data_IF_203883677399
#
_entry.id   IF_203883677399
#
_cell.length_a   1.000
_cell.length_b   1.000
_cell.length_c   1.000
_cell.angle_alpha   90.00
_cell.angle_beta   90.00
_cell.angle_gamma   90.00
#
_symmetry.space_group_name_H-M   'P 1'
#
loop_
_entity.id
_entity.type
_entity.pdbx_description
1 polymer ?
#
# COMPACT_ATOMS: atom_id res chain seq x y z
N UNK A 1 11.47 -11.89 -13.19
CA UNK A 1 10.43 -12.23 -14.02
C UNK A 1 9.44 -11.38 -14.05
N UNK A 2 8.96 -11.22 -15.33
CA UNK A 2 7.83 -9.60 -16.11
C UNK A 2 6.87 -9.45 -15.01
N UNK A 3 6.04 -8.91 -14.70
CA UNK A 3 4.67 -8.68 -13.97
C UNK A 3 3.92 -9.36 -15.01
N UNK A 4 2.89 -10.37 -14.26
CA UNK A 4 1.93 -10.44 -14.69
C UNK A 4 0.78 -9.86 -14.92
N UNK A 5 0.17 -9.56 -16.05
CA UNK A 5 -0.57 -8.57 -16.29
C UNK A 5 -2.37 -9.46 -16.00
N UNK A 6 -3.39 -8.51 -15.05
CA UNK A 6 -4.64 -8.41 -15.17
C UNK A 6 -5.35 -8.58 -15.91
N UNK A 7 -5.93 -9.10 -16.56
CA UNK A 7 -7.20 -8.60 -17.28
C UNK A 7 -8.70 -8.60 -16.64
N UNK A 8 -8.72 -7.09 -16.86
CA UNK A 8 -10.06 -6.95 -16.02
C UNK A 8 -11.47 -6.93 -17.08
N UNK A 9 -12.53 -7.00 -16.26
CA UNK A 9 -13.98 -7.37 -16.75
C UNK A 9 -14.40 -5.76 -17.05
N UNK A 10 -14.80 -5.61 -18.27
CA UNK A 10 -15.43 -3.94 -18.09
C UNK A 10 -16.23 -3.00 -17.61
N UNK A 11 -16.22 -2.19 -16.76
CA UNK A 11 -16.64 -1.54 -15.67
C UNK A 11 -17.63 -0.68 -16.16
N UNK A 12 -18.82 -0.67 -16.44
CA UNK A 12 -20.00 0.17 -16.96
C UNK A 12 -20.09 1.82 -16.11
N UNK A 13 -20.33 2.72 -16.80
CA UNK A 13 -19.97 3.69 -16.05
C UNK A 13 -21.40 4.36 -14.92
N UNK A 14 -22.31 3.37 -15.06
CA UNK A 14 -23.19 3.66 -14.62
C UNK A 14 -23.04 3.10 -13.00
N UNK A 15 -22.29 2.12 -13.04
CA UNK A 15 -21.72 1.56 -11.42
C UNK A 15 -20.88 2.01 -10.99
N UNK A 16 -20.67 3.51 -11.67
CA UNK A 16 -19.50 4.75 -10.81
C UNK A 16 -20.96 5.61 -9.91
N UNK A 17 -21.82 5.63 -10.37
CA UNK A 17 -22.87 6.58 -10.13
C UNK A 17 -23.38 6.73 -8.91
N UNK A 18 -22.95 6.03 -7.76
CA UNK A 18 -23.30 6.09 -6.66
C UNK A 18 -22.12 5.66 -5.49
N UNK A 19 -22.35 6.14 -4.24
CA UNK A 19 -21.30 6.38 -3.48
C UNK A 19 -21.73 4.62 -3.24
N UNK A 20 -19.93 3.89 -2.74
CA UNK A 20 -19.93 2.75 -1.90
C UNK A 20 -18.80 1.66 -3.08
N UNK A 21 -18.83 0.58 -2.63
CA UNK A 21 -17.74 -0.42 -2.80
C UNK A 21 -18.48 -1.01 -4.11
N UNK A 22 -17.54 -1.11 -5.34
CA UNK A 22 -18.01 -1.52 -6.34
C UNK A 22 -16.66 -2.81 -6.79
N UNK A 23 -17.38 -3.98 -6.55
CA UNK A 23 -16.38 -5.31 -6.81
C UNK A 23 -16.10 -5.60 -8.38
N UNK A 24 -14.96 -5.84 -8.72
CA UNK A 24 -13.83 -6.24 -10.28
C UNK A 24 -13.65 -7.49 -10.19
N UNK A 25 -13.78 -8.28 -11.28
CA UNK A 25 -13.19 -9.27 -11.56
C UNK A 25 -12.50 -9.17 -12.56
N UNK A 26 -10.78 -10.19 -12.49
CA UNK A 26 -10.11 -9.86 -13.61
C UNK A 26 -9.96 -11.31 -13.45
N UNK A 27 -9.36 -11.63 -14.34
CA UNK A 27 -8.27 -13.34 -14.75
C UNK A 27 -6.54 -12.82 -14.84
N UNK A 28 -6.07 -13.98 -14.30
CA UNK A 28 -4.47 -13.64 -14.35
C UNK A 28 -4.24 -14.45 -15.19
N UNK A 29 -3.55 -14.37 -16.33
CA UNK A 29 -3.41 -15.07 -17.71
C UNK A 29 -4.54 -16.00 -18.39
N UNK A 30 -5.33 -15.40 -18.30
CA UNK A 30 -6.70 -15.84 -18.72
C UNK A 30 -7.58 -16.94 -17.62
N UNK A 31 -7.27 -17.60 -16.68
CA UNK A 31 -7.24 -18.54 -16.03
C UNK A 31 -7.65 -18.30 -14.61
N UNK A 32 -6.77 -17.66 -13.74
CA UNK A 32 -6.59 -17.39 -11.99
C UNK A 32 -7.81 -16.50 -11.78
N UNK A 33 -9.18 -16.41 -11.57
CA UNK A 33 -9.72 -15.43 -10.99
C UNK A 33 -9.09 -14.41 -9.80
N UNK A 34 -9.49 -13.90 -9.93
CA UNK A 34 -9.16 -12.24 -9.05
C UNK A 34 -10.16 -11.41 -8.94
N UNK A 35 -9.92 -10.34 -7.79
CA UNK A 35 -11.11 -9.24 -7.30
C UNK A 35 -10.37 -8.46 -6.74
N UNK A 36 -10.66 -7.19 -7.26
CA UNK A 36 -10.57 -5.67 -7.16
C UNK A 36 -11.77 -4.97 -6.48
N UNK A 37 -11.52 -4.13 -5.93
CA UNK A 37 -12.66 -3.33 -4.81
C UNK A 37 -12.35 -1.78 -5.45
N UNK A 38 -13.30 -1.15 -6.21
CA UNK A 38 -13.43 0.64 -6.36
C UNK A 38 -14.26 0.99 -5.43
N UNK A 39 -13.32 1.99 -4.35
CA UNK A 39 -14.72 3.08 -3.69
C UNK A 39 -14.47 4.10 -3.94
N UNK A 40 -15.98 4.83 -4.62
CA UNK A 40 -16.56 5.53 -5.25
C UNK A 40 -17.25 6.14 -4.18
N UNK A 41 -16.76 7.57 -4.10
CA UNK A 41 -17.11 8.82 -2.84
C UNK A 41 -17.66 10.02 -3.92
N UNK A 42 -18.96 10.46 -3.65
CA UNK A 42 -19.52 11.83 -3.63
C UNK A 42 -18.86 12.78 -3.47
N UNK A 43 -18.46 13.20 -1.80
CA UNK A 43 -17.32 14.00 -1.41
C UNK A 43 -15.97 14.06 -1.34
N UNK A 44 -15.71 15.17 -0.45
CA UNK A 44 -14.45 15.17 -0.58
C UNK A 44 -13.59 13.91 1.15
N UNK A 45 -12.65 13.68 0.84
CA UNK A 45 -12.02 13.08 2.36
C UNK A 45 -12.48 13.30 3.52
N UNK A 46 -13.04 13.11 4.65
CA UNK A 46 -12.84 13.69 5.66
C UNK A 46 -11.46 13.84 6.69
N UNK A 47 -11.68 13.45 7.66
CA UNK A 47 -10.18 12.93 8.49
C UNK A 47 -10.11 11.68 8.75
N UNK A 48 -8.26 11.27 8.33
CA UNK A 48 -8.12 10.10 8.22
C UNK A 48 -8.15 9.80 9.69
N UNK A 49 -8.83 8.46 10.33
CA UNK A 49 -8.92 7.76 11.19
C UNK A 49 -8.34 6.60 11.35
N UNK A 50 -7.93 5.56 10.21
CA UNK A 50 -7.03 4.80 10.79
C UNK A 50 -5.70 4.49 9.42
N UNK A 51 -4.31 4.05 9.83
CA UNK A 51 -3.61 2.97 8.76
C UNK A 51 -3.66 2.15 8.54
N UNK A 52 -3.55 1.36 8.03
CA UNK A 52 -3.62 0.26 7.50
C UNK A 52 -2.07 -0.51 7.72
N UNK A 53 -1.82 -1.35 9.10
CA UNK A 53 -1.09 -2.33 8.88
C UNK A 53 0.02 -2.58 7.95
N UNK A 54 1.27 -2.42 7.49
CA UNK A 54 1.85 -2.71 6.76
C UNK A 54 2.53 -4.22 7.05
N UNK A 55 2.73 -5.00 6.03
CA UNK A 55 3.47 -6.29 6.57
C UNK A 55 5.00 -5.99 6.57
N UNK A 56 5.39 -6.86 7.47
CA UNK A 56 6.71 -6.88 7.61
C UNK A 56 7.76 -6.92 6.38
N UNK A 57 8.38 -6.39 6.15
CA UNK A 57 9.56 -6.07 4.85
C UNK A 57 10.96 -7.15 5.18
N UNK A 58 11.40 -7.92 4.63
CA UNK A 58 12.17 -8.49 4.82
C UNK A 58 13.47 -8.05 3.59
N UNK A 59 15.01 -7.96 4.07
CA UNK A 59 15.66 -8.00 3.27
C UNK A 59 17.58 -8.75 3.58
N UNK A 60 17.85 -8.95 2.91
CA UNK A 60 19.48 -9.75 3.15
C UNK A 60 20.49 -8.57 3.38
N UNK A 61 21.51 -8.84 4.13
CA UNK A 61 22.04 -7.55 5.19
C UNK A 61 23.26 -7.89 3.15
N UNK A 62 23.59 -6.27 3.36
CA UNK A 62 24.04 -5.94 2.69
C UNK A 62 23.36 -5.18 1.56
N UNK A 63 22.25 -6.01 1.73
CA UNK A 63 20.91 -5.36 0.17
C UNK A 63 20.06 -4.62 0.36
N UNK A 64 20.12 -3.28 -0.35
CA UNK A 64 18.59 -2.43 0.01
C UNK A 64 17.38 -2.88 0.60
N UNK A 65 16.48 -2.90 1.54
CA UNK A 65 15.51 -3.16 1.17
C UNK A 65 14.36 -2.46 0.36
N UNK A 66 13.56 -3.14 -0.57
CA UNK A 66 12.71 -2.69 -0.92
C UNK A 66 10.85 -1.74 -0.53
N UNK A 67 10.84 -0.85 -0.18
CA UNK A 67 10.37 0.00 0.51
C UNK A 67 8.78 -0.14 -0.16
N UNK A 68 7.52 -0.42 0.34
CA UNK A 68 6.07 -0.28 0.44
C UNK A 68 6.30 1.26 -0.49
N UNK A 69 5.94 1.72 -1.54
CA UNK A 69 5.33 3.00 -1.92
C UNK A 69 4.12 3.23 -1.52
N UNK A 70 3.07 2.41 -1.12
CA UNK A 70 1.95 3.07 -0.78
C UNK A 70 1.72 2.64 0.43
N UNK A 71 0.41 3.31 1.20
CA UNK A 71 -0.45 2.93 1.95
C UNK A 71 -1.94 2.94 1.73
N UNK A 72 -2.74 1.78 2.68
CA UNK A 72 -4.00 2.20 2.55
C UNK A 72 -4.47 2.92 3.85
N UNK A 73 -5.01 3.82 3.84
CA UNK A 73 -5.49 4.56 5.37
C UNK A 73 -7.21 4.42 5.12
N UNK A 74 -7.95 4.07 6.05
CA UNK A 74 -9.25 5.00 6.49
C UNK A 74 -9.88 5.90 7.15
N UNK A 75 -10.87 6.42 6.54
CA UNK A 75 -11.24 7.91 7.33
C UNK A 75 -12.38 7.79 7.76
N UNK A 76 -12.57 8.59 8.34
CA UNK A 76 -14.13 8.83 9.41
C UNK A 76 -15.30 8.85 8.79
N UNK A 77 -15.67 8.68 7.49
CA UNK A 77 -16.39 8.07 6.73
C UNK A 77 -16.88 7.07 6.57
N UNK A 78 -15.59 5.97 7.13
CA UNK A 78 -15.08 4.79 6.36
C UNK A 78 -14.52 4.46 5.16
N UNK A 79 -14.51 5.20 4.24
CA UNK A 79 -13.85 5.32 2.92
C UNK A 79 -12.11 5.36 3.28
N UNK A 80 -12.01 4.49 2.31
CA UNK A 80 -10.62 4.23 1.78
C UNK A 80 -9.44 4.96 1.03
N UNK A 81 -8.39 5.12 0.87
CA UNK A 81 -7.95 5.48 -0.41
C UNK A 81 -6.08 4.91 0.07
N UNK A 82 -5.51 5.01 -0.92
CA UNK A 82 -4.27 4.53 -1.15
C UNK A 82 -3.57 5.72 -1.02
N UNK A 83 -2.95 6.06 0.05
CA UNK A 83 -1.55 7.08 -0.26
C UNK A 83 0.06 6.94 -0.32
N UNK A 84 0.47 7.88 -1.46
CA UNK A 84 1.92 7.61 -1.13
C UNK A 84 2.46 7.68 -0.04
N UNK A 85 3.63 6.79 -0.05
CA UNK A 85 4.40 7.02 1.15
C UNK A 85 5.71 7.60 0.77
N UNK A 86 6.59 8.52 1.73
CA UNK A 86 7.93 9.02 1.54
C UNK A 86 8.77 8.11 2.89
N UNK A 87 9.31 7.78 2.18
CA UNK A 87 10.57 6.45 3.27
C UNK A 87 11.63 7.40 3.63
N UNK A 88 12.20 7.87 5.37
CA UNK A 88 13.57 8.31 5.55
C UNK A 88 14.40 7.16 4.37
N UNK A 89 16.19 7.86 3.97
CA UNK A 89 16.71 7.39 3.07
C UNK A 89 17.64 6.64 4.21
N UNK A 90 17.66 5.52 3.82
CA UNK A 90 18.48 4.12 4.24
C UNK A 90 19.56 4.22 3.85
N UNK A 91 20.76 4.64 4.95
CA UNK A 91 21.91 4.39 4.81
C UNK A 91 22.17 3.10 4.93
N UNK A 92 23.50 2.56 4.27
CA UNK A 92 23.90 0.71 4.47
C UNK A 92 24.45 0.43 5.90
N UNK A 93 24.49 1.18 6.54
CA UNK A 93 25.06 0.67 7.84
C UNK A 93 23.80 0.32 8.52
N UNK A 94 22.77 0.62 8.58
CA UNK A 94 21.53 0.47 8.92
C UNK A 94 21.18 -1.02 8.74
N UNK A 95 21.50 -1.44 7.47
CA UNK A 95 21.40 -3.16 7.33
C UNK A 95 22.46 -4.04 6.91
N UNK A 96 23.71 -3.60 7.70
CA UNK A 96 25.09 -4.37 7.39
C UNK A 96 24.97 -5.37 8.51
N UNK A 97 23.74 -5.75 9.46
CA UNK A 97 23.81 -6.61 9.95
C UNK A 97 22.66 -7.30 10.24
N UNK A 98 22.47 -8.92 10.75
CA UNK A 98 20.72 -9.13 11.03
C UNK A 98 19.89 -8.16 11.90
N UNK A 99 18.88 -8.38 11.59
CA UNK A 99 18.16 -7.51 12.73
C UNK A 99 16.65 -7.38 12.17
N UNK A 100 15.96 -6.50 13.60
CA UNK A 100 14.75 -5.99 13.11
C UNK A 100 15.29 -4.41 13.26
N UNK A 101 14.39 -3.66 12.13
CA UNK A 101 14.69 -1.64 11.74
C UNK A 101 13.08 -1.55 11.99
N UNK A 102 12.93 -0.73 12.91
CA UNK A 102 11.50 0.02 12.89
C UNK A 102 11.98 1.15 11.61
N UNK A 103 10.81 1.60 11.32
CA UNK A 103 11.05 3.04 10.28
C UNK A 103 9.57 3.49 10.76
N UNK A 104 9.81 4.86 10.04
CA UNK A 104 8.59 5.69 10.19
C UNK A 104 8.44 6.59 9.22
N UNK A 105 7.68 5.99 7.96
CA UNK A 105 7.47 7.17 6.80
C UNK A 105 6.19 8.02 6.81
N UNK A 106 6.02 8.92 6.08
CA UNK A 106 5.02 9.98 6.14
C UNK A 106 4.31 9.63 4.67
N UNK A 107 2.89 9.52 4.76
CA UNK A 107 1.74 9.32 3.90
C UNK A 107 1.51 11.25 3.94
N UNK A 108 1.17 11.87 2.18
CA UNK A 108 0.47 13.09 2.54
C UNK A 108 -0.87 12.41 1.83
N UNK A 109 -1.93 12.83 3.04
CA UNK A 109 -3.70 12.46 2.76
C UNK A 109 -3.67 14.18 1.87
N UNK A 110 -5.31 13.91 1.42
CA UNK A 110 -5.92 15.20 1.33
C UNK A 110 -6.39 15.93 1.66
N UNK A 111 -6.43 17.85 2.13
CA UNK A 111 -7.02 18.38 2.68
C UNK A 111 -8.59 17.67 3.20
N UNK A 112 -8.86 17.78 4.53
CA UNK A 112 -8.34 18.92 5.28
C UNK A 112 -7.07 17.60 6.20
N UNK A 113 -6.82 16.41 6.15
CA UNK A 113 -5.54 15.51 6.49
C UNK A 113 -4.36 15.95 5.77
N UNK A 114 -3.08 16.89 6.11
CA UNK A 114 -2.03 17.13 5.73
C UNK A 114 -1.08 15.74 5.63
N UNK A 115 -0.80 15.16 6.90
CA UNK A 115 0.04 14.15 6.57
C UNK A 115 -0.38 13.04 7.85
N UNK A 116 0.34 11.66 7.41
CA UNK A 116 -0.05 10.44 8.57
C UNK A 116 1.67 9.93 8.49
N UNK A 117 1.60 9.68 9.97
CA UNK A 117 2.86 8.63 10.34
C UNK A 117 2.68 7.44 9.70
N UNK A 118 3.62 6.66 9.15
CA UNK A 118 3.31 5.28 8.55
C UNK A 118 4.36 4.36 9.71
N UNK A 119 3.85 3.10 10.21
CA UNK A 119 4.97 2.77 10.89
C UNK A 119 5.75 1.23 9.72
N UNK A 120 6.72 0.90 9.70
CA UNK A 120 7.08 0.00 9.12
C UNK A 120 8.39 -1.08 9.61
N UNK A 121 8.02 -2.52 9.75
CA UNK A 121 9.26 -3.01 10.58
C UNK A 121 9.87 -3.79 8.96
N UNK A 122 11.36 -3.58 8.87
CA UNK A 122 12.09 -4.65 8.32
C UNK A 122 12.62 -5.51 9.07
N UNK A 123 12.65 -6.71 8.63
CA UNK A 123 13.58 -7.81 9.31
C UNK A 123 14.93 -7.99 8.39
N UNK A 124 16.41 -7.82 8.68
CA UNK A 124 17.40 -7.83 7.84
C UNK A 124 17.38 -9.31 8.23
N UNK A 125 18.15 -10.46 7.25
CA UNK A 125 18.36 -11.75 7.34
C UNK A 125 19.44 -11.70 7.16
N UNK A 126 20.28 -12.84 7.57
CA UNK A 126 21.70 -13.27 7.63
C UNK A 126 21.95 -13.57 5.90
N UNK A 127 22.98 -13.45 5.04
CA UNK A 127 22.94 -14.02 4.19
C UNK A 127 23.48 -15.69 4.23
N UNK A 128 22.46 -16.35 3.50
CA UNK A 128 22.77 -17.80 3.47
C UNK A 128 23.79 -18.43 2.62
N UNK A 129 24.90 -18.73 3.26
CA UNK A 129 26.29 -19.20 2.87
C UNK A 129 25.89 -20.18 1.11
#
# INVERSE_FOLDING_TARGET
MLPVAVQWSELAAGRLGHEGAVELQGLVEGAIPVKATIWVRATPPGQINTVQPLPTVSAVVGHAPTLPGFVTVQYNDGSRERLPVQWPTLQPARYAQPGEIQLTGTAQGRAPTRKVSVPLVLQIKAATP
#
